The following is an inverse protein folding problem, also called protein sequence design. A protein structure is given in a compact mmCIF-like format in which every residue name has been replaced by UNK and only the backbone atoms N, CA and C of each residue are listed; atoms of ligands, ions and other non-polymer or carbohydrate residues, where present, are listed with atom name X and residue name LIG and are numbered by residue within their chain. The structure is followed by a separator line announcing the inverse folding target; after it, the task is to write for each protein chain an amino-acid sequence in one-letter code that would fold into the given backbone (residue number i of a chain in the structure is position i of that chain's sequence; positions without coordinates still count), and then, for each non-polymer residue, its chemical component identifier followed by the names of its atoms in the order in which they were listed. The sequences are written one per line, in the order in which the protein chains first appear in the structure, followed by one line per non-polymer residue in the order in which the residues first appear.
data_IF_323694911055
#
_entry.id   IF_323694911055
#
_cell.length_a   1.000
_cell.length_b   1.000
_cell.length_c   1.000
_cell.angle_alpha   90.00
_cell.angle_beta   90.00
_cell.angle_gamma   90.00
#
_symmetry.space_group_name_H-M   'P 1'
#
loop_
_entity.id
_entity.type
_entity.pdbx_description
1 polymer ?
#
# COMPACT_ATOMS: atom_id res chain seq x y z
N UNK A 1 -5.80 -19.38 -13.30
CA UNK A 1 -7.13 -19.65 -13.73
C UNK A 1 -7.77 -17.89 -13.10
N UNK A 2 -6.68 -17.15 -12.01
CA UNK A 2 -6.96 -15.88 -11.35
C UNK A 2 -7.98 -15.79 -10.33
N UNK A 3 -8.17 -16.95 -9.61
CA UNK A 3 -8.60 -17.29 -8.35
C UNK A 3 -7.70 -17.05 -7.21
N UNK A 4 -8.14 -16.27 -6.92
CA UNK A 4 -7.04 -16.45 -5.33
C UNK A 4 -7.65 -16.97 -4.11
N UNK A 5 -7.10 -17.89 -4.10
CA UNK A 5 -6.96 -18.62 -2.61
C UNK A 5 -6.95 -17.31 -1.50
N UNK A 6 -6.71 -17.82 0.06
CA UNK A 6 -6.05 -17.67 1.14
C UNK A 6 -4.85 -18.10 0.94
N UNK A 7 -3.89 -17.42 1.46
CA UNK A 7 -2.00 -17.67 1.20
C UNK A 7 -1.53 -18.83 2.01
N UNK A 8 -2.59 -19.15 2.76
CA UNK A 8 -2.72 -20.75 3.45
C UNK A 8 -2.60 -21.85 1.87
N UNK A 9 -3.55 -21.82 1.11
CA UNK A 9 -3.72 -22.45 0.57
C UNK A 9 -2.55 -22.82 -0.95
N UNK A 10 -2.50 -23.71 -0.48
CA UNK A 10 -1.10 -24.46 -1.77
C UNK A 10 -1.45 -24.87 -2.88
N UNK A 11 -2.96 -24.81 -3.19
CA UNK A 11 -3.40 -25.17 -4.21
C UNK A 11 -4.50 -24.71 -4.66
N UNK A 12 -5.31 -24.04 -5.94
CA UNK A 12 -5.70 -23.29 -5.82
C UNK A 12 -7.19 -23.99 -6.21
N UNK A 13 -8.29 -23.89 -5.33
CA UNK A 13 -9.63 -24.33 -5.01
C UNK A 13 -10.67 -24.35 -6.10
N UNK A 14 -10.09 -24.04 -7.42
CA UNK A 14 -11.02 -23.64 -8.61
C UNK A 14 -10.34 -24.20 -9.90
N UNK A 15 -9.15 -24.37 -9.74
CA UNK A 15 -8.27 -25.22 -10.82
C UNK A 15 -7.50 -26.12 -10.00
N UNK A 16 -6.90 -26.66 -11.11
CA UNK A 16 -5.53 -27.57 -10.27
C UNK A 16 -4.46 -26.81 -10.83
N UNK A 17 -4.14 -25.70 -10.88
CA UNK A 17 -3.11 -24.38 -10.97
C UNK A 17 -2.08 -24.49 -9.43
N UNK A 18 -1.01 -24.97 -9.84
CA UNK A 18 -0.05 -24.29 -8.61
C UNK A 18 -0.25 -22.78 -8.10
N UNK A 19 0.04 -22.24 -6.75
CA UNK A 19 0.30 -20.77 -6.11
C UNK A 19 1.68 -20.21 -7.01
N UNK A 20 1.08 -19.14 -7.81
CA UNK A 20 2.05 -18.54 -7.50
C UNK A 20 3.35 -19.16 -6.66
N UNK A 21 4.80 -18.71 -7.35
CA UNK A 21 5.96 -18.92 -6.63
C UNK A 21 5.90 -16.91 -5.50
N UNK A 22 6.26 -17.56 -4.28
CA UNK A 22 6.12 -15.64 -4.30
C UNK A 22 7.57 -16.05 -4.17
N UNK A 23 8.21 -14.53 -4.53
CA UNK A 23 9.43 -13.66 -4.60
C UNK A 23 9.21 -13.37 -3.19
N UNK A 24 10.81 -13.01 -3.41
CA UNK A 24 11.35 -11.89 -2.05
C UNK A 24 10.77 -10.40 -2.27
N UNK A 25 9.92 -10.34 -0.90
CA UNK A 25 9.08 -8.95 -1.16
C UNK A 25 8.05 -8.63 -1.30
N UNK A 26 7.40 -9.86 -2.25
CA UNK A 26 6.29 -9.98 -2.44
C UNK A 26 5.21 -10.09 -0.62
N UNK A 27 4.07 -9.75 -0.89
CA UNK A 27 3.69 -9.47 0.93
C UNK A 27 2.06 -9.92 0.79
N UNK A 28 1.67 -10.83 1.71
CA UNK A 28 -0.12 -10.91 2.07
C UNK A 28 -0.18 -9.51 2.88
N UNK A 29 -1.58 -9.34 1.92
CA UNK A 29 -2.37 -8.15 2.61
C UNK A 29 -2.45 -8.39 4.14
N UNK A 30 -2.25 -7.65 5.38
CA UNK A 30 -2.46 -7.98 6.57
C UNK A 30 -4.38 -8.50 6.74
N UNK A 31 -5.17 -7.44 5.79
CA UNK A 31 -6.72 -7.52 5.92
C UNK A 31 -7.37 -8.46 4.87
N UNK A 32 -6.85 -8.74 4.05
CA UNK A 32 -7.53 -9.64 3.09
C UNK A 32 -6.95 -10.66 2.59
N UNK A 33 -5.38 -11.08 3.35
CA UNK A 33 -4.90 -11.87 2.85
C UNK A 33 -4.33 -12.34 1.09
N UNK A 34 -4.51 -11.09 0.37
CA UNK A 34 -4.09 -10.86 -0.93
C UNK A 34 -2.56 -10.95 -0.81
N UNK A 35 -2.06 -11.79 -2.01
CA UNK A 35 -0.29 -11.95 -2.03
C UNK A 35 -0.30 -10.86 -2.97
N UNK A 36 0.00 -9.51 -3.23
CA UNK A 36 0.45 -8.34 -3.65
C UNK A 36 2.50 -8.54 -3.94
N UNK A 37 2.58 -7.80 -5.11
CA UNK A 37 4.04 -8.31 -5.70
C UNK A 37 4.67 -7.15 -4.67
N UNK A 38 5.79 -7.30 -4.67
CA UNK A 38 7.11 -6.64 -3.80
C UNK A 38 6.53 -4.91 -3.93
N UNK A 39 7.00 -4.79 -5.38
CA UNK A 39 6.22 -2.98 -6.08
C UNK A 39 5.12 -2.40 -5.86
N UNK A 40 4.30 -2.86 -5.17
CA UNK A 40 2.88 -2.66 -4.53
C UNK A 40 2.63 -1.80 -3.04
N UNK A 41 2.63 -0.29 -3.32
CA UNK A 41 2.82 0.23 -1.73
C UNK A 41 1.60 -0.43 -1.23
N UNK A 42 0.42 -0.47 -1.39
CA UNK A 42 -1.10 -0.92 -1.42
C UNK A 42 -1.60 -1.88 -1.79
N UNK A 43 -2.32 -2.84 -1.44
CA UNK A 43 -3.00 -4.27 -1.43
C UNK A 43 -3.88 -3.68 -3.27
N UNK A 44 -3.80 -4.66 -4.17
CA UNK A 44 -4.60 -4.39 -5.45
C UNK A 44 -5.92 -4.61 -5.19
N UNK A 45 -6.36 -5.28 -3.83
CA UNK A 45 -7.61 -6.01 -3.75
C UNK A 45 -8.30 -5.08 -2.44
N UNK A 46 -7.89 -4.95 -1.93
CA UNK A 46 -8.33 -3.83 -0.90
C UNK A 46 -7.72 -2.31 -0.25
N UNK A 47 -6.85 -1.85 -1.01
CA UNK A 47 -6.10 -0.71 -1.09
C UNK A 47 -5.38 -0.55 0.64
N UNK A 48 -5.33 -1.92 1.15
CA UNK A 48 -4.65 -1.70 2.71
C UNK A 48 -3.19 -2.04 2.63
N UNK A 49 -2.48 -0.76 3.20
CA UNK A 49 -0.94 -0.24 2.77
C UNK A 49 -0.37 -1.52 2.87
N UNK A 50 0.91 -1.60 2.06
CA UNK A 50 1.86 -2.41 2.27
C UNK A 50 2.54 -2.45 4.03
N UNK A 51 2.62 -3.63 4.72
CA UNK A 51 3.04 -3.54 6.00
C UNK A 51 4.83 -3.41 6.20
N UNK A 52 5.22 -3.60 4.76
CA UNK A 52 6.63 -3.64 4.94
C UNK A 52 7.27 -2.51 3.45
N UNK A 53 6.49 -1.45 3.70
CA UNK A 53 6.90 -0.22 2.92
C UNK A 53 7.28 0.78 3.96
N UNK A 54 8.79 0.82 4.07
CA UNK A 54 9.54 1.86 4.43
C UNK A 54 8.89 3.13 4.01
N UNK A 55 8.62 3.72 4.43
CA UNK A 55 7.94 5.46 3.73
C UNK A 55 9.30 6.06 5.07
N UNK A 56 10.00 6.58 4.37
CA UNK A 56 10.81 7.77 4.53
C UNK A 56 9.69 8.87 4.87
N UNK A 57 10.20 9.50 5.91
CA UNK A 57 9.89 11.17 5.85
C UNK A 57 10.15 11.87 4.63
N UNK A 58 8.75 13.01 4.20
CA UNK A 58 9.28 13.48 2.98
C UNK A 58 8.70 12.15 1.90
N UNK A 59 8.94 11.14 1.53
CA UNK A 59 8.52 10.13 0.67
C UNK A 59 6.69 10.41 0.44
N UNK A 60 6.99 10.19 -1.23
CA UNK A 60 4.99 10.69 -1.41
C UNK A 60 5.17 9.81 -2.08
N UNK A 61 3.84 9.27 -1.98
CA UNK A 61 2.83 8.20 -2.91
C UNK A 61 1.90 9.21 -4.60
N UNK A 62 2.28 9.32 -5.64
CA UNK A 62 1.73 10.11 -6.29
C UNK A 62 0.08 10.00 -6.53
N UNK A 63 -0.36 10.91 -6.22
CA UNK A 63 -2.45 11.17 -5.85
C UNK A 63 -2.78 10.51 -7.52
N UNK A 64 -1.99 10.94 -8.52
CA UNK A 64 -2.44 10.30 -9.88
C UNK A 64 -2.13 8.72 -10.22
N UNK A 65 -1.37 8.32 -9.98
CA UNK A 65 -0.84 7.27 -10.51
C UNK A 65 -0.05 6.25 -9.39
N UNK A 66 0.40 6.38 -8.49
CA UNK A 66 0.13 5.99 -6.68
C UNK A 66 1.66 5.29 -7.11
N UNK A 67 2.44 5.69 -8.14
CA UNK A 67 3.88 6.09 -8.40
C UNK A 67 4.83 6.06 -6.92
N UNK A 68 5.40 5.61 -6.14
CA UNK A 68 6.33 5.86 -5.36
C UNK A 68 7.49 6.72 -5.57
N UNK A 69 7.07 8.05 -5.04
CA UNK A 69 8.41 8.76 -5.48
C UNK A 69 9.34 9.55 -3.61
N UNK A 70 10.47 9.10 -4.04
CA UNK A 70 11.65 9.77 -2.65
C UNK A 70 11.45 11.22 -2.95
N UNK A 71 11.65 11.38 -1.24
CA UNK A 71 11.63 13.16 -0.80
C UNK A 71 12.04 14.24 -1.50
N UNK A 72 13.29 13.64 -2.09
CA UNK A 72 13.93 14.47 -3.21
C UNK A 72 13.28 14.64 -4.76
N UNK A 73 12.18 13.66 -4.24
CA UNK A 73 11.27 14.38 -6.54
C UNK A 73 10.39 15.39 -6.00
N UNK A 74 10.25 16.62 -6.76
CA UNK A 74 9.43 17.50 -6.38
C UNK A 74 8.46 17.24 -7.70
N UNK A 75 8.45 16.45 -8.66
CA UNK A 75 7.65 15.53 -9.64
C UNK A 75 7.69 14.23 -9.91
N UNK A 76 6.23 13.38 -10.12
CA UNK A 76 6.56 12.23 -10.06
C UNK A 76 7.26 11.58 -11.33
N UNK A 77 8.21 10.67 -10.71
CA UNK A 77 8.64 10.21 -11.79
C UNK A 77 8.16 9.57 -13.16
N UNK A 78 6.75 9.10 -12.74
CA UNK A 78 6.38 8.49 -14.20
C UNK A 78 5.57 8.92 -15.06
N UNK A 79 4.89 10.19 -14.02
CA UNK A 79 3.47 10.95 -15.02
C UNK A 79 3.61 12.46 -14.64
N UNK A 80 5.10 12.96 -14.57
CA UNK A 80 5.41 14.10 -13.50
C UNK A 80 4.89 15.60 -13.36
N UNK A 81 3.55 14.57 -12.87
CA UNK A 81 2.74 15.51 -11.99
C UNK A 81 3.63 16.23 -10.67
N UNK A 82 3.29 17.58 -10.21
CA UNK A 82 4.17 18.14 -8.79
C UNK A 82 3.65 16.98 -7.84
N UNK A 83 4.34 17.10 -7.01
CA UNK A 83 4.25 16.54 -5.15
C UNK A 83 2.90 17.10 -4.71
N UNK A 84 2.23 16.57 -4.10
CA UNK A 84 0.89 17.48 -2.95
C UNK A 84 2.06 17.61 -1.90
N UNK A 85 1.67 19.04 -1.97
CA UNK A 85 1.95 20.01 -0.59
C UNK A 85 1.89 19.35 0.72
N UNK A 86 2.12 19.24 1.31
CA UNK A 86 1.87 18.76 2.46
C UNK A 86 0.76 19.89 2.97
N UNK A 87 -0.26 19.29 3.10
CA UNK A 87 -1.64 19.76 4.23
C UNK A 87 -1.06 19.76 6.07
N UNK A 88 -0.95 20.31 6.55
CA UNK A 88 -0.73 19.96 7.91
C UNK A 88 -2.13 18.79 8.15
N UNK A 89 -1.12 17.65 8.81
CA UNK A 89 -2.20 16.32 9.47
C UNK A 89 -2.48 17.45 10.52
N UNK A 90 -3.87 18.16 10.69
CA UNK A 90 -4.28 18.70 11.52
C UNK A 90 -5.18 17.56 12.65
N UNK A 91 -4.77 15.98 12.67
CA UNK A 91 -5.34 15.07 13.60
C UNK A 91 -4.86 15.29 15.27
N UNK A 92 -4.22 16.03 15.76
CA UNK A 92 -4.13 16.28 16.70
C UNK A 92 -4.70 17.72 17.76
N UNK A 93 -5.80 18.75 16.98
CA UNK A 93 -6.89 19.18 17.92
C UNK A 93 -7.95 18.65 18.24
N UNK A 94 -8.49 17.50 17.81
CA UNK A 94 -10.01 17.49 18.43
C UNK A 94 -9.96 16.81 19.87
N UNK A 95 -9.00 15.93 20.23
CA UNK A 95 -8.51 15.70 21.97
C UNK A 95 -8.36 16.90 23.22
N UNK A 96 -8.87 18.07 23.30
CA UNK A 96 -8.47 18.66 23.98
C UNK A 96 -9.84 19.20 24.45
N UNK A 97 -11.00 19.25 24.11
CA UNK A 97 -12.40 20.04 24.47
C UNK A 97 -13.31 18.65 25.29
N UNK A 98 -13.00 17.68 26.12
CA UNK A 98 -13.69 17.18 26.75
C UNK A 98 -13.19 17.08 28.19
N UNK A 99 -13.24 18.35 29.15
CA UNK A 99 -13.60 18.60 30.25
C UNK A 99 -13.01 19.73 30.94
N UNK A 100 -14.38 20.78 30.77
CA UNK A 100 -14.37 21.74 32.03
C UNK A 100 -15.82 22.24 31.69
N UNK A 101 -16.51 21.46 32.86
CA UNK A 101 -17.35 21.96 33.89
C UNK A 101 -17.89 20.47 35.03
#
# INVERSE_FOLDING_TARGET
CGFMNYASNVKCLKCPEPRPKKNSGDWNCPKCDFLNFATKGKCFRCEESNPNSKQYPGDWSCPKCDFYNYARNTKCLKCNIKQPKEQPNNENEEHIWRRRN
#
